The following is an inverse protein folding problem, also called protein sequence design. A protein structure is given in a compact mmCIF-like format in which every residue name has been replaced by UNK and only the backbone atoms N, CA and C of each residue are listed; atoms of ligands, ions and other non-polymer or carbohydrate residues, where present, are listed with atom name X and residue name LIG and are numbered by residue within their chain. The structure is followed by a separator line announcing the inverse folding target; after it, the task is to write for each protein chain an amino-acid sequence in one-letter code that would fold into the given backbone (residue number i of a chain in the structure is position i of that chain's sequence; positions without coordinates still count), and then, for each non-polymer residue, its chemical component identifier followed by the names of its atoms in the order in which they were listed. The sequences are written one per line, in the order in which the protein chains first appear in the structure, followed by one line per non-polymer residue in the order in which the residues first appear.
data_IF_282520588391
#
_entry.id   IF_282520588391
#
_cell.length_a   1.000
_cell.length_b   1.000
_cell.length_c   1.000
_cell.angle_alpha   90.00
_cell.angle_beta   90.00
_cell.angle_gamma   90.00
#
_symmetry.space_group_name_H-M   'P 1'
#
loop_
_entity.id
_entity.type
_entity.pdbx_description
1 polymer ?
#
# COMPACT_ATOMS: atom_id res chain seq x y z
N UNK A 1 8.15 -23.29 12.02
CA UNK A 1 7.70 -21.62 11.53
C UNK A 1 8.69 -21.43 10.43
N UNK A 2 8.87 -21.93 9.85
CA UNK A 2 10.16 -21.22 8.57
C UNK A 2 9.27 -21.64 6.95
N UNK A 3 7.87 -22.11 7.18
CA UNK A 3 7.31 -21.85 5.95
C UNK A 3 6.70 -20.47 5.51
N UNK A 4 6.11 -19.91 6.33
CA UNK A 4 5.87 -18.38 6.23
C UNK A 4 6.22 -17.47 5.42
N UNK A 5 8.08 -17.29 5.84
CA UNK A 5 8.98 -16.17 5.01
C UNK A 5 8.91 -16.45 3.68
N UNK A 6 9.28 -17.77 3.14
CA UNK A 6 9.62 -18.40 2.07
C UNK A 6 8.25 -17.82 0.82
N UNK A 7 7.09 -17.75 1.51
CA UNK A 7 5.37 -17.38 0.83
C UNK A 7 5.48 -16.10 0.58
N UNK A 8 6.14 -15.05 1.52
CA UNK A 8 5.44 -13.67 1.33
C UNK A 8 6.68 -13.15 0.58
N UNK A 9 8.11 -13.64 0.65
CA UNK A 9 8.99 -13.35 -0.40
C UNK A 9 8.99 -13.70 -1.57
N UNK A 10 8.35 -14.72 -1.92
CA UNK A 10 8.06 -15.32 -3.28
C UNK A 10 7.21 -14.21 -4.17
N UNK A 11 6.28 -13.86 -3.34
CA UNK A 11 5.20 -13.15 -3.42
C UNK A 11 5.57 -11.32 -4.14
N UNK A 12 6.39 -11.19 -3.23
CA UNK A 12 7.27 -9.73 -3.23
C UNK A 12 7.87 -9.87 -4.22
N UNK A 13 9.08 -10.90 -4.41
CA UNK A 13 9.91 -11.15 -5.91
C UNK A 13 8.80 -10.95 -7.24
N UNK A 14 7.73 -11.78 -7.01
CA UNK A 14 6.77 -11.65 -8.06
C UNK A 14 6.33 -10.27 -8.52
N UNK A 15 5.85 -9.45 -7.62
CA UNK A 15 5.00 -8.48 -7.67
C UNK A 15 6.18 -7.29 -8.01
N UNK A 16 8.07 -7.14 -7.18
CA UNK A 16 8.65 -6.41 -7.51
C UNK A 16 9.20 -6.23 -9.64
N UNK A 17 9.15 -7.78 -9.61
CA UNK A 17 9.79 -8.27 -11.29
C UNK A 17 8.51 -7.53 -12.43
N UNK A 18 6.83 -7.26 -12.05
CA UNK A 18 6.12 -6.78 -12.28
C UNK A 18 6.10 -5.57 -11.91
N UNK A 19 6.96 -5.15 -11.78
CA UNK A 19 7.01 -3.79 -11.55
C UNK A 19 6.02 -3.23 -10.59
N UNK A 20 4.90 -3.81 -10.17
CA UNK A 20 3.77 -3.19 -9.27
C UNK A 20 4.61 -2.63 -7.78
N UNK A 21 5.47 -2.65 -7.72
CA UNK A 21 6.34 -2.71 -5.78
C UNK A 21 6.85 -1.02 -6.34
N UNK A 22 7.01 -0.72 -7.48
CA UNK A 22 7.67 0.32 -8.14
C UNK A 22 6.56 1.79 -8.78
N UNK A 23 6.85 2.96 -8.14
CA UNK A 23 5.87 4.20 -9.06
C UNK A 23 6.89 4.97 -9.72
N UNK A 24 6.39 5.09 -10.77
CA UNK A 24 6.89 6.14 -11.55
C UNK A 24 7.24 7.17 -11.30
N UNK A 25 8.16 7.97 -11.26
CA UNK A 25 8.50 9.44 -10.30
C UNK A 25 8.54 10.54 -11.48
N UNK A 26 8.82 9.94 -12.45
CA UNK A 26 8.83 10.79 -13.75
C UNK A 26 7.92 11.54 -14.03
N UNK A 27 6.45 10.54 -13.01
CA UNK A 27 4.93 11.16 -13.41
C UNK A 27 4.71 12.36 -12.70
N UNK A 28 3.51 13.37 -12.78
CA UNK A 28 3.40 13.76 -11.70
C UNK A 28 2.40 13.06 -10.77
N UNK A 29 2.07 14.09 -9.27
CA UNK A 29 1.69 13.26 -8.12
C UNK A 29 0.45 12.87 -8.09
N UNK A 30 -0.29 13.93 -9.00
CA UNK A 30 -1.64 12.54 -9.14
C UNK A 30 -2.05 11.66 -10.09
N UNK A 31 -0.57 11.60 -11.02
CA UNK A 31 -0.97 10.17 -12.06
C UNK A 31 -0.09 9.09 -10.91
N UNK A 32 0.87 9.29 -10.24
CA UNK A 32 1.30 8.02 -9.67
C UNK A 32 0.27 8.08 -8.35
N UNK A 33 -0.44 8.74 -7.87
CA UNK A 33 -1.51 8.91 -6.45
C UNK A 33 -2.48 7.63 -7.75
N UNK A 34 -2.92 7.53 -8.86
CA UNK A 34 -3.67 7.07 -9.78
C UNK A 34 -3.28 5.47 -10.12
N UNK A 35 -2.10 5.56 -10.06
CA UNK A 35 -1.11 4.31 -10.17
C UNK A 35 -0.50 3.80 -8.93
N UNK A 36 -0.75 4.24 -7.60
CA UNK A 36 -0.60 3.41 -6.27
C UNK A 36 -1.81 3.14 -6.19
N UNK A 37 -3.12 3.71 -6.67
CA UNK A 37 -4.45 3.16 -6.01
C UNK A 37 -5.06 1.85 -7.12
N UNK A 38 -4.14 2.09 -8.45
CA UNK A 38 -4.59 0.59 -8.81
C UNK A 38 -3.46 -0.66 -7.94
N UNK A 39 -2.67 -0.24 -8.08
CA UNK A 39 -1.47 -1.41 -7.73
C UNK A 39 -1.82 -1.75 -6.26
N UNK A 40 -2.53 -0.95 -5.03
CA UNK A 40 -3.07 -1.50 -3.99
C UNK A 40 -4.48 -2.14 -4.42
N UNK A 41 -5.30 -1.68 -5.02
CA UNK A 41 -6.27 -2.97 -5.02
C UNK A 41 -6.11 -4.04 -5.50
N UNK A 42 -4.72 -4.37 -6.97
CA UNK A 42 -3.86 -5.62 -7.16
C UNK A 42 -3.41 -6.64 -5.82
N UNK A 43 -2.75 -5.40 -5.37
CA UNK A 43 -2.00 -6.43 -4.64
C UNK A 43 -3.31 -7.13 -3.01
N UNK A 44 -4.41 -6.09 -2.73
CA UNK A 44 -5.30 -6.30 -2.04
C UNK A 44 -6.43 -6.14 -2.20
N UNK A 45 -7.22 -7.17 -3.14
CA UNK A 45 -8.29 -7.21 -3.78
C UNK A 45 -9.88 -6.77 -2.65
N UNK A 46 -10.23 -5.61 -3.11
CA UNK A 46 -11.31 -5.07 -2.35
C UNK A 46 -12.58 -5.60 -2.37
N UNK A 47 -13.09 -6.35 -1.10
CA UNK A 47 -13.95 -7.28 -0.83
C UNK A 47 -15.57 -6.16 -1.52
N UNK A 48 -15.65 -5.38 -0.75
CA UNK A 48 -16.39 -4.63 -0.97
C UNK A 48 -16.72 -3.15 -0.79
N UNK A 49 -17.68 -1.86 -0.75
CA UNK A 49 -17.73 -0.43 -1.10
C UNK A 49 -16.98 0.20 0.32
N UNK A 50 -16.53 -0.60 1.47
CA UNK A 50 -16.13 0.16 2.55
C UNK A 50 -14.60 0.06 1.94
N UNK A 51 -14.03 -1.12 1.53
CA UNK A 51 -12.96 -1.72 1.54
C UNK A 51 -12.39 -0.86 0.35
N UNK A 52 -13.25 -0.23 -1.15
CA UNK A 52 -12.40 0.29 -1.56
C UNK A 52 -13.01 1.98 -1.22
N UNK A 53 -13.44 2.59 -0.72
CA UNK A 53 -13.51 4.07 0.09
C UNK A 53 -12.30 4.28 1.58
N UNK A 54 -11.80 2.77 1.88
CA UNK A 54 -10.82 3.12 2.80
C UNK A 54 -9.20 3.07 1.84
N UNK A 55 -9.50 2.66 0.66
CA UNK A 55 -7.94 2.45 -0.51
C UNK A 55 -7.96 3.75 -0.51
N UNK A 56 -9.22 4.23 -1.05
CA UNK A 56 -9.14 5.68 -1.73
C UNK A 56 -8.55 6.84 -0.65
N UNK A 57 -9.47 6.65 0.77
CA UNK A 57 -8.95 7.54 1.72
C UNK A 57 -7.22 7.50 1.76
N UNK A 58 -6.83 6.51 1.91
CA UNK A 58 -5.24 6.27 2.04
C UNK A 58 -4.64 6.69 1.06
N UNK A 59 -5.03 6.86 -0.62
CA UNK A 59 -4.26 7.12 -1.85
C UNK A 59 -4.41 8.99 -1.27
N UNK A 60 -5.54 9.26 -0.94
CA UNK A 60 -5.82 10.76 -1.03
C UNK A 60 -4.84 11.57 0.25
N UNK A 61 -4.79 10.13 1.53
CA UNK A 61 -4.18 10.89 2.47
C UNK A 61 -2.31 11.19 2.19
N UNK A 62 -1.95 10.04 1.61
CA UNK A 62 -0.42 10.11 1.47
C UNK A 62 -0.42 11.17 -0.04
N UNK A 63 -1.57 11.23 -1.09
CA UNK A 63 -1.17 12.55 -1.75
C UNK A 63 -0.99 13.64 -1.43
N UNK A 64 -2.61 13.93 -0.15
CA UNK A 64 -2.02 15.38 0.87
C UNK A 64 -1.10 15.72 1.36
N UNK A 65 -0.72 14.30 1.71
CA UNK A 65 0.87 14.79 2.59
C UNK A 65 2.12 14.82 1.81
N UNK A 66 2.25 14.37 0.10
CA UNK A 66 3.06 14.57 -0.13
C UNK A 66 2.86 16.52 -0.99
N UNK A 67 1.71 16.95 -1.26
CA UNK A 67 1.39 17.90 -1.77
C UNK A 67 1.96 18.78 -0.59
N UNK A 68 1.61 18.66 0.21
CA UNK A 68 2.25 19.42 1.88
C UNK A 68 3.62 19.57 2.31
N UNK A 69 3.92 18.57 1.50
CA UNK A 69 5.59 18.49 1.87
C UNK A 69 5.95 17.79 3.03
N UNK A 70 4.99 17.00 4.09
CA UNK A 70 4.79 16.35 4.85
C UNK A 70 5.70 14.87 4.49
N UNK A 71 5.42 14.56 3.41
CA UNK A 71 5.41 12.90 3.05
C UNK A 71 6.83 13.16 1.47
N UNK A 72 7.42 12.41 1.59
CA UNK A 72 7.80 12.39 -0.33
C UNK A 72 7.05 11.34 -1.09
N UNK A 73 7.25 10.77 -2.41
CA UNK A 73 6.46 10.72 -3.43
C UNK A 73 6.96 8.72 -2.85
N UNK A 74 8.41 8.28 -1.93
CA UNK A 74 8.41 6.83 -2.21
C UNK A 74 7.56 6.43 -0.70
N UNK A 75 7.03 7.23 -0.15
CA UNK A 75 5.54 6.33 0.76
C UNK A 75 4.46 5.76 0.05
N UNK A 76 4.30 6.24 -1.41
CA UNK A 76 3.74 5.39 -1.98
C UNK A 76 4.14 4.22 -2.25
N UNK A 77 5.61 3.63 -2.37
CA UNK A 77 6.49 2.30 -2.52
C UNK A 77 6.31 1.64 -1.55
N UNK A 78 6.73 2.50 -0.55
CA UNK A 78 6.74 1.84 1.44
C UNK A 78 5.50 1.53 1.77
N UNK A 79 4.29 2.06 1.03
CA UNK A 79 2.61 1.55 1.75
C UNK A 79 2.39 0.33 0.77
N UNK A 80 3.10 0.04 -0.19
CA UNK A 80 2.66 -1.13 -1.44
C UNK A 80 3.46 -2.14 -0.93
N UNK A 81 4.93 -1.44 -0.23
CA UNK A 81 5.47 -3.49 0.59
C UNK A 81 4.22 -3.69 2.07
N UNK A 82 3.92 -2.56 2.78
CA UNK A 82 3.27 -2.76 3.70
C UNK A 82 1.90 -3.71 3.56
N UNK A 83 1.77 -3.63 1.93
CA UNK A 83 0.18 -4.51 1.46
C UNK A 83 0.39 -5.47 1.18
N UNK A 84 1.57 -5.83 0.96
CA UNK A 84 2.48 -7.12 -0.16
C UNK A 84 2.34 -8.08 1.40
N UNK A 85 2.92 -7.18 2.67
CA UNK A 85 3.24 -8.18 4.25
C UNK A 85 1.77 -8.59 4.19
N UNK A 86 0.48 -7.56 4.51
CA UNK A 86 -0.93 -7.82 5.04
C UNK A 86 -1.49 -8.92 3.74
N UNK A 87 -0.53 -9.22 2.54
CA UNK A 87 -1.67 -9.76 1.71
C UNK A 87 -0.78 -11.23 1.71
N UNK A 88 0.32 -11.88 2.73
CA UNK A 88 0.98 -12.57 3.02
C UNK A 88 -0.60 -14.08 3.20
N UNK A 89 0.54 -15.24 3.04
CA UNK A 89 -0.72 -16.06 2.05
C UNK A 89 -1.33 -16.80 3.34
N UNK A 90 -1.18 -16.27 4.81
CA UNK A 90 -1.88 -16.92 6.17
C UNK A 90 -2.97 -15.85 6.48
N UNK A 91 -2.60 -14.65 5.88
CA UNK A 91 -3.64 -13.71 6.05
C UNK A 91 -4.91 -13.95 5.90
N UNK A 92 -6.28 -13.96 6.69
CA UNK A 92 -7.62 -14.32 6.59
C UNK A 92 -8.77 -13.64 6.22
N UNK A 93 -7.42 -12.06 6.59
CA UNK A 93 -8.62 -10.51 5.99
C UNK A 93 -6.81 -9.54 5.93
N UNK A 94 -6.50 -9.45 4.85
CA UNK A 94 -5.05 -8.70 3.95
C UNK A 94 -5.67 -7.39 4.47
N UNK A 95 -7.09 -6.74 4.44
CA UNK A 95 -7.01 -5.48 4.65
C UNK A 95 -7.28 -4.91 6.38
N UNK A 96 -7.64 -5.84 7.16
CA UNK A 96 -7.45 -5.26 8.40
C UNK A 96 -5.99 -5.42 8.86
N UNK A 97 -5.42 -6.23 8.12
CA UNK A 97 -3.70 -6.76 8.89
C UNK A 97 -3.35 -5.36 8.19
N UNK A 98 -3.17 -4.85 7.07
CA UNK A 98 -2.77 -3.79 6.49
C UNK A 98 -3.13 -2.41 6.82
N UNK A 99 -4.41 -2.14 7.12
CA UNK A 99 -4.77 -1.04 7.99
C UNK A 99 -3.53 -0.75 9.50
N UNK A 100 -3.92 -2.30 10.04
CA UNK A 100 -2.95 -2.55 11.78
C UNK A 100 -1.27 -1.80 11.20
N UNK A 101 -0.82 -2.55 10.18
CA UNK A 101 0.51 -2.34 9.71
C UNK A 101 0.65 -0.65 9.54
N UNK A 102 -0.24 0.04 8.44
CA UNK A 102 -0.38 1.65 8.42
C UNK A 102 -0.35 2.36 9.64
N UNK A 103 -1.16 1.73 10.31
CA UNK A 103 -1.26 2.55 11.52
C UNK A 103 0.07 2.75 12.73
N UNK A 104 0.36 1.50 13.14
CA UNK A 104 1.84 1.27 13.34
C UNK A 104 3.12 1.62 13.01
N UNK A 105 3.45 1.52 11.59
CA UNK A 105 4.61 2.02 10.51
C UNK A 105 3.95 3.19 10.72
N UNK A 106 3.11 4.03 9.91
CA UNK A 106 3.21 5.24 8.92
C UNK A 106 2.38 6.40 9.75
N UNK A 107 1.56 5.95 11.05
CA UNK A 107 0.88 6.94 12.33
C UNK A 107 -0.20 6.84 11.31
N UNK A 108 -0.73 6.46 10.52
CA UNK A 108 -2.22 6.46 9.71
C UNK A 108 -3.43 6.98 10.93
N UNK A 109 -4.20 7.90 10.35
CA UNK A 109 -5.29 8.32 11.47
C UNK A 109 -4.65 9.04 12.80
N UNK A 110 -3.37 8.97 13.29
CA UNK A 110 -3.35 9.76 14.35
C UNK A 110 -2.06 11.31 13.93
N UNK A 111 -1.98 11.23 12.88
CA UNK A 111 -1.18 12.50 12.03
C UNK A 111 -2.56 13.49 11.32
N UNK A 112 -3.39 14.97 12.51
CA UNK A 112 -4.09 15.56 11.99
C UNK A 112 -3.10 16.49 10.59
N UNK A 113 -2.78 15.95 9.29
CA UNK A 113 -2.46 16.22 7.97
C UNK A 113 -4.17 16.93 8.26
#
# INVERSE_FOLDING_TARGET
MEKLGISINKLRDKLSQEGILRIDKTLSVNSQSLLFHDKLCQIIKPKNQSDRTCFRRITNWVLRGITEKCFTPDYFERILELAVEAAGPDSRNPAAVFMKLLKTEMSYGKQGL
#
